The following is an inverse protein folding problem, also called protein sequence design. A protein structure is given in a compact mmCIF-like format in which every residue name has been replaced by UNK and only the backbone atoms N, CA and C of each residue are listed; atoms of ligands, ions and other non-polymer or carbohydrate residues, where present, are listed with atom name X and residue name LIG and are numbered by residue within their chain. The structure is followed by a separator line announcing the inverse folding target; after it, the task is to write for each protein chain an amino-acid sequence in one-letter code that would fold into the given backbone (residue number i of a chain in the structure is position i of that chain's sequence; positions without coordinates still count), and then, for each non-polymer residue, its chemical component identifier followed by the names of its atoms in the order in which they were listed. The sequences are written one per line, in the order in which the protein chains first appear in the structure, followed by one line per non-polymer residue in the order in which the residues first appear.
data_IF_178290379473
#
_entry.id   IF_178290379473
#
_cell.length_a   1.000
_cell.length_b   1.000
_cell.length_c   1.000
_cell.angle_alpha   90.00
_cell.angle_beta   90.00
_cell.angle_gamma   90.00
#
_symmetry.space_group_name_H-M   'P 1'
#
loop_
_entity.id
_entity.type
_entity.pdbx_description
1 polymer ?
#
# COMPACT_ATOMS: atom_id res chain seq x y z
N UNK A 1 -45.07 -52.89 8.04
CA UNK A 1 -44.42 -52.34 6.85
C UNK A 1 -42.92 -53.18 7.25
N UNK A 2 -42.78 -53.89 5.62
CA UNK A 2 -41.76 -55.05 5.54
C UNK A 2 -40.98 -53.89 4.59
N UNK A 3 -39.84 -53.61 5.25
CA UNK A 3 -38.69 -52.64 4.37
C UNK A 3 -38.20 -53.48 3.59
N UNK A 4 -38.59 -53.43 1.90
CA UNK A 4 -37.64 -54.40 0.79
C UNK A 4 -36.52 -53.71 0.64
N UNK A 5 -35.67 -54.69 0.67
CA UNK A 5 -34.47 -54.76 0.55
C UNK A 5 -33.54 -53.77 -0.38
N UNK A 6 -34.29 -53.68 -1.22
CA UNK A 6 -34.26 -52.27 -2.29
C UNK A 6 -33.98 -50.70 -1.42
N UNK A 7 -34.70 -50.54 -0.28
CA UNK A 7 -34.82 -49.41 0.61
C UNK A 7 -34.14 -49.12 1.31
N UNK A 8 -33.29 -50.55 2.19
CA UNK A 8 -32.26 -50.80 2.90
C UNK A 8 -30.82 -49.91 2.34
N UNK A 9 -30.75 -50.95 1.25
CA UNK A 9 -29.34 -50.44 0.30
C UNK A 9 -28.96 -49.22 -0.11
N UNK A 10 -30.32 -48.63 -0.49
CA UNK A 10 -30.53 -46.76 -0.66
C UNK A 10 -30.11 -46.43 0.53
N UNK A 11 -30.90 -46.67 1.84
CA UNK A 11 -30.66 -45.94 3.18
C UNK A 11 -29.32 -45.75 3.40
N UNK A 12 -28.36 -47.42 3.13
CA UNK A 12 -26.99 -47.69 3.74
C UNK A 12 -25.95 -46.94 2.33
N UNK A 13 -26.25 -46.83 1.21
CA UNK A 13 -25.63 -45.67 0.13
C UNK A 13 -25.36 -44.61 0.61
N UNK A 14 -27.10 -44.34 0.82
CA UNK A 14 -27.29 -42.42 0.84
C UNK A 14 -26.04 -41.98 2.51
N UNK A 15 -26.06 -42.83 3.53
CA UNK A 15 -25.37 -43.05 4.92
C UNK A 15 -23.63 -42.75 4.72
N UNK A 16 -22.91 -43.37 3.98
CA UNK A 16 -21.97 -43.82 3.16
C UNK A 16 -21.07 -42.47 2.47
N UNK A 17 -22.26 -42.23 1.63
CA UNK A 17 -22.10 -40.69 0.70
C UNK A 17 -21.94 -39.24 2.03
N UNK A 18 -22.46 -39.97 2.94
CA UNK A 18 -22.78 -38.55 3.69
C UNK A 18 -21.54 -38.59 4.60
N UNK A 19 -21.13 -39.75 4.85
CA UNK A 19 -19.64 -40.06 5.77
C UNK A 19 -18.90 -39.81 5.45
N UNK A 20 -18.60 -39.53 3.72
CA UNK A 20 -17.10 -39.12 3.27
C UNK A 20 -17.69 -37.75 2.28
N UNK A 21 -18.32 -37.09 2.42
CA UNK A 21 -18.72 -35.66 2.29
C UNK A 21 -18.45 -35.13 3.80
N UNK A 22 -18.54 -35.47 4.69
CA UNK A 22 -18.35 -34.55 6.15
C UNK A 22 -16.80 -34.96 6.11
N UNK A 23 -16.07 -35.69 5.53
CA UNK A 23 -14.76 -36.05 5.24
C UNK A 23 -14.03 -35.50 4.40
N UNK A 24 -14.66 -34.84 3.19
CA UNK A 24 -14.16 -33.87 2.37
C UNK A 24 -14.30 -32.76 3.16
N UNK A 25 -15.58 -32.42 3.36
CA UNK A 25 -15.80 -30.47 3.71
C UNK A 25 -15.10 -30.53 4.83
N UNK A 26 -15.07 -31.36 5.99
CA UNK A 26 -13.84 -30.86 6.99
C UNK A 26 -12.19 -30.51 6.79
N UNK A 27 -12.15 -31.27 5.85
CA UNK A 27 -10.57 -31.19 5.07
C UNK A 27 -10.44 -29.86 4.78
N UNK A 28 -11.64 -29.55 3.38
CA UNK A 28 -11.47 -28.42 2.81
C UNK A 28 -11.70 -27.07 3.86
N UNK A 29 -12.73 -27.39 4.61
CA UNK A 29 -12.40 -26.08 5.82
C UNK A 29 -11.68 -25.81 6.62
N UNK A 30 -10.73 -26.69 6.78
CA UNK A 30 -9.29 -27.18 7.32
C UNK A 30 -8.50 -26.06 6.93
N UNK A 31 -8.66 -26.29 5.54
CA UNK A 31 -7.23 -25.96 4.36
C UNK A 31 -7.59 -24.74 4.20
N UNK A 32 -8.93 -24.36 3.73
CA UNK A 32 -9.61 -22.82 3.56
C UNK A 32 -9.25 -21.90 4.86
N UNK A 33 -9.59 -22.27 6.28
CA UNK A 33 -8.87 -21.97 7.42
C UNK A 33 -7.54 -21.35 7.76
N UNK A 34 -6.93 -22.46 7.38
CA UNK A 34 -5.72 -21.82 7.79
C UNK A 34 -4.98 -21.64 7.13
N UNK A 35 -5.39 -21.09 5.68
CA UNK A 35 -4.64 -20.59 4.67
C UNK A 35 -5.40 -18.86 5.14
N UNK A 36 -6.48 -18.66 5.47
CA UNK A 36 -7.28 -17.11 5.32
C UNK A 36 -6.98 -17.08 6.93
N UNK A 37 -6.19 -17.89 7.42
CA UNK A 37 -5.65 -17.53 8.98
C UNK A 37 -4.53 -17.33 8.79
N UNK A 38 -3.12 -17.54 7.73
CA UNK A 38 -2.19 -17.12 7.21
C UNK A 38 -2.31 -15.84 7.04
N UNK A 39 -3.58 -15.69 5.85
CA UNK A 39 -4.09 -14.49 5.25
C UNK A 39 -4.08 -13.54 5.91
N UNK A 40 -4.81 -13.87 7.02
CA UNK A 40 -5.41 -12.74 7.59
C UNK A 40 -4.16 -12.28 8.96
N UNK A 41 -3.20 -13.06 9.23
CA UNK A 41 -2.00 -12.77 9.91
C UNK A 41 -1.29 -12.07 9.40
N UNK A 42 -0.90 -12.69 8.05
CA UNK A 42 0.07 -11.99 6.94
C UNK A 42 -0.60 -10.24 6.90
N UNK A 43 -1.78 -10.17 6.73
CA UNK A 43 -2.75 -8.66 6.48
C UNK A 43 -2.19 -7.86 7.73
N UNK A 44 -2.36 -8.75 8.77
CA UNK A 44 -2.27 -7.99 10.75
C UNK A 44 -1.46 -7.29 10.49
N UNK A 45 0.17 -8.68 10.29
CA UNK A 45 1.14 -7.87 10.82
C UNK A 45 1.97 -7.43 9.23
N UNK A 46 1.31 -6.86 8.33
CA UNK A 46 2.07 -6.17 6.97
C UNK A 46 3.04 -7.10 6.48
N UNK A 47 2.91 -8.46 6.38
CA UNK A 47 3.67 -9.40 5.77
C UNK A 47 3.46 -9.83 4.61
N UNK A 48 4.67 -10.38 3.35
CA UNK A 48 4.32 -10.43 2.47
C UNK A 48 3.78 -9.51 1.45
N UNK A 49 2.34 -10.13 0.42
CA UNK A 49 2.18 -9.69 -0.67
C UNK A 49 1.37 -8.22 0.03
N UNK A 50 0.77 -8.34 1.56
CA UNK A 50 -0.07 -7.10 2.17
C UNK A 50 0.98 -6.38 2.64
N UNK A 51 2.60 -6.15 2.26
CA UNK A 51 3.44 -5.44 2.80
C UNK A 51 2.48 -4.07 2.24
N UNK A 52 1.97 -3.50 2.87
CA UNK A 52 1.63 -1.97 2.19
C UNK A 52 2.80 -1.03 2.25
N UNK A 53 2.85 -0.58 0.86
CA UNK A 53 3.64 0.04 0.49
C UNK A 53 3.40 0.81 -1.03
N UNK A 54 2.35 1.17 -1.70
CA UNK A 54 2.38 1.85 -2.92
C UNK A 54 2.03 3.26 -3.12
N UNK A 55 2.55 3.57 -1.81
CA UNK A 55 2.48 5.27 -1.30
C UNK A 55 3.72 5.50 -0.62
N UNK A 56 4.41 4.97 -0.09
CA UNK A 56 5.73 5.28 0.70
C UNK A 56 6.89 5.66 0.04
N UNK A 57 7.46 7.02 -0.16
CA UNK A 57 8.50 7.07 -0.14
C UNK A 57 9.75 6.15 -0.11
N UNK A 58 9.76 5.02 0.58
CA UNK A 58 10.26 3.55 0.60
C UNK A 58 10.37 3.03 -0.34
N UNK A 59 9.09 2.85 -1.49
CA UNK A 59 9.46 2.09 -2.84
C UNK A 59 9.91 2.70 -4.07
N UNK A 60 10.15 4.37 -3.67
CA UNK A 60 10.65 5.27 -4.38
C UNK A 60 11.99 4.92 -4.24
N UNK A 61 12.43 5.00 -2.95
CA UNK A 61 13.78 5.09 -2.39
C UNK A 61 14.22 3.70 -2.78
N UNK A 62 13.49 2.55 -2.00
CA UNK A 62 13.86 0.82 -2.95
C UNK A 62 14.17 0.78 -4.95
N UNK A 63 13.09 1.44 -4.92
CA UNK A 63 13.83 1.68 -6.66
C UNK A 63 14.61 2.65 -7.26
N UNK A 64 14.81 3.43 -6.61
CA UNK A 64 15.75 4.79 -7.01
C UNK A 64 17.41 4.15 -6.63
N UNK A 65 17.19 4.36 -5.10
CA UNK A 65 18.47 4.31 -3.57
C UNK A 65 19.08 2.93 -3.63
N UNK A 66 18.00 1.83 -4.41
CA UNK A 66 18.89 0.52 -4.19
C UNK A 66 20.47 0.11 -4.86
N UNK A 67 20.77 -0.95 -4.61
CA UNK A 67 21.79 -1.69 -5.08
C UNK A 67 22.21 -1.38 -7.05
N UNK A 68 21.09 -1.38 -7.68
CA UNK A 68 20.74 -1.50 -8.67
C UNK A 68 20.00 -0.36 -9.60
N UNK A 69 19.74 0.75 -8.65
CA UNK A 69 18.96 1.85 -8.99
C UNK A 69 19.52 3.11 -9.54
N UNK A 70 18.73 3.90 -10.10
CA UNK A 70 19.29 5.27 -10.51
C UNK A 70 19.81 5.93 -9.56
N UNK A 71 21.20 6.13 -9.60
CA UNK A 71 21.40 6.65 -8.13
C UNK A 71 21.63 8.57 -8.73
N UNK A 72 21.52 8.70 -9.84
CA UNK A 72 21.36 10.67 -9.76
C UNK A 72 19.93 10.42 -9.59
N UNK A 73 18.98 9.96 -9.24
CA UNK A 73 17.55 9.97 -9.57
C UNK A 73 17.66 9.96 -7.48
N UNK A 74 18.05 9.27 -6.98
CA UNK A 74 18.35 9.02 -5.83
C UNK A 74 18.90 10.55 -4.75
N UNK A 75 20.02 10.37 -5.26
CA UNK A 75 21.47 11.75 -4.99
C UNK A 75 20.40 12.68 -4.87
N UNK A 76 19.98 13.23 -6.56
CA UNK A 76 19.82 14.73 -6.83
C UNK A 76 18.29 14.92 -6.59
N UNK A 77 17.08 14.19 -6.71
CA UNK A 77 15.80 14.31 -6.01
C UNK A 77 15.42 13.34 -4.70
N UNK A 78 15.42 12.22 -4.59
CA UNK A 78 14.60 12.03 -3.35
C UNK A 78 15.61 12.27 -2.07
N UNK A 79 16.97 12.21 -2.17
CA UNK A 79 17.77 12.55 -1.32
C UNK A 79 17.73 14.05 -0.50
N UNK A 80 17.39 15.32 -1.59
CA UNK A 80 17.27 16.69 -1.52
C UNK A 80 15.68 16.28 -0.42
N UNK A 81 14.84 15.95 -1.29
CA UNK A 81 13.68 16.04 -0.59
C UNK A 81 13.52 15.40 1.03
N UNK A 82 14.32 14.06 1.18
CA UNK A 82 14.19 13.67 2.60
C UNK A 82 13.99 14.22 3.45
N UNK A 83 15.41 15.47 2.90
CA UNK A 83 16.16 16.05 4.16
C UNK A 83 15.26 17.14 4.02
N UNK A 84 14.68 17.63 3.27
CA UNK A 84 13.68 19.16 3.50
C UNK A 84 12.58 18.50 4.32
N UNK A 85 12.05 17.46 4.18
CA UNK A 85 11.26 16.87 4.82
C UNK A 85 12.05 16.83 6.40
N UNK A 86 12.88 15.74 6.39
CA UNK A 86 13.07 15.86 7.99
C UNK A 86 13.63 17.00 8.98
N UNK A 87 13.60 18.44 8.13
CA UNK A 87 14.06 19.26 8.47
C UNK A 87 12.78 20.08 8.98
N UNK A 88 11.66 19.87 8.38
CA UNK A 88 10.13 20.22 8.71
C UNK A 88 9.36 19.57 9.54
N UNK A 89 9.80 18.18 9.88
CA UNK A 89 8.80 17.50 10.82
C UNK A 89 9.41 16.40 11.67
N UNK A 90 9.06 16.60 12.90
CA UNK A 90 9.58 15.47 13.59
C UNK A 90 9.88 14.07 13.22
N UNK A 91 11.04 13.18 14.11
CA UNK A 91 10.61 11.79 13.52
C UNK A 91 9.45 11.13 13.93
N UNK A 92 8.95 11.29 14.82
CA UNK A 92 7.93 10.94 15.49
C UNK A 92 6.66 11.06 14.25
N UNK A 93 6.53 12.48 13.53
CA UNK A 93 5.58 12.60 12.80
C UNK A 93 5.95 12.00 11.80
N UNK A 94 7.40 11.74 11.00
CA UNK A 94 7.69 11.00 9.76
C UNK A 94 7.54 9.66 10.15
N UNK A 95 7.48 9.24 11.29
CA UNK A 95 7.12 7.65 11.20
C UNK A 95 5.53 7.57 10.93
N UNK A 96 4.65 8.19 11.52
CA UNK A 96 3.30 8.44 11.44
C UNK A 96 2.97 8.21 9.85
N UNK A 97 3.98 9.16 9.10
CA UNK A 97 3.59 8.92 7.25
C UNK A 97 3.23 7.71 7.03
N UNK A 98 4.03 6.31 7.32
CA UNK A 98 4.28 5.08 7.23
C UNK A 98 2.41 4.52 7.19
N UNK A 99 1.71 5.23 7.83
CA UNK A 99 0.07 4.90 8.01
C UNK A 99 -0.86 5.79 7.72
N UNK A 100 -0.08 6.65 7.17
CA UNK A 100 -0.91 7.86 6.26
C UNK A 100 -0.71 8.56 5.17
N UNK A 101 -0.98 7.40 4.15
CA UNK A 101 -0.39 7.49 2.92
C UNK A 101 -0.42 8.77 1.79
N UNK A 102 -1.94 9.28 2.34
CA UNK A 102 -2.66 10.34 1.33
C UNK A 102 -1.61 11.93 2.02
N UNK A 103 -1.50 11.39 3.13
CA UNK A 103 -0.40 12.34 3.93
C UNK A 103 0.50 12.55 3.17
N UNK A 104 1.49 11.18 3.40
CA UNK A 104 2.80 11.01 3.13
C UNK A 104 3.19 11.51 1.45
N UNK A 105 2.16 11.18 0.63
CA UNK A 105 2.32 11.22 -0.83
C UNK A 105 2.37 13.33 -0.84
N UNK A 106 1.31 14.22 -0.01
CA UNK A 106 1.29 15.22 0.01
C UNK A 106 2.65 15.98 0.75
N UNK A 107 3.14 15.66 1.62
CA UNK A 107 4.42 16.03 2.38
C UNK A 107 5.56 15.89 0.88
N UNK A 108 5.42 14.54 0.40
CA UNK A 108 6.43 14.24 -0.30
C UNK A 108 6.71 15.24 -1.77
N UNK A 109 5.60 15.26 -2.15
CA UNK A 109 5.03 16.12 -3.34
C UNK A 109 5.42 17.98 -2.94
N UNK A 110 4.98 18.35 -1.70
CA UNK A 110 5.76 19.55 -1.41
C UNK A 110 6.97 19.48 -1.51
N UNK A 111 7.59 18.45 -0.63
CA UNK A 111 9.13 18.64 -0.76
C UNK A 111 9.69 18.37 -1.97
N UNK A 112 9.23 17.90 -2.64
CA UNK A 112 9.57 17.78 -4.30
C UNK A 112 9.43 19.07 -5.09
N UNK A 113 8.62 20.02 -4.66
CA UNK A 113 8.67 21.30 -5.09
C UNK A 113 9.43 22.00 -4.76
N UNK A 114 10.10 21.96 -3.00
CA UNK A 114 10.10 23.04 -2.64
C UNK A 114 11.93 22.85 -2.92
N UNK A 115 12.80 22.03 -3.38
CA UNK A 115 13.66 21.12 -3.73
C UNK A 115 14.07 20.89 -4.92
N UNK A 116 13.61 21.38 -5.83
CA UNK A 116 13.21 21.00 -7.29
C UNK A 116 14.29 21.89 -7.91
N UNK A 117 14.53 23.40 -7.85
CA UNK A 117 15.78 23.99 -7.99
C UNK A 117 17.15 23.17 -7.87
N UNK A 118 17.34 22.96 -6.70
CA UNK A 118 18.64 22.21 -6.07
C UNK A 118 18.61 20.84 -6.87
N UNK A 119 17.37 19.90 -6.68
CA UNK A 119 17.09 18.89 -7.68
C UNK A 119 17.37 19.07 -9.45
N UNK A 120 17.22 20.06 -9.98
CA UNK A 120 17.72 20.36 -11.54
C UNK A 120 19.46 20.58 -11.89
N UNK A 121 19.63 21.30 -10.57
CA UNK A 121 21.03 22.11 -10.67
C UNK A 121 22.01 20.84 -10.74
N UNK A 122 21.36 19.92 -9.62
CA UNK A 122 22.43 18.69 -9.30
C UNK A 122 22.32 17.88 -10.54
N UNK A 123 21.57 17.50 -11.44
CA UNK A 123 20.93 16.43 -12.38
C UNK A 123 21.50 17.23 -13.61
N UNK A 124 21.83 18.66 -13.67
CA UNK A 124 22.19 18.99 -14.78
C UNK A 124 23.97 19.16 -14.48
N UNK A 125 24.24 19.46 -13.59
CA UNK A 125 25.81 19.30 -13.19
C UNK A 125 26.68 17.92 -13.24
N UNK A 126 25.44 17.01 -13.46
CA UNK A 126 25.78 15.18 -13.75
C UNK A 126 25.36 15.20 -15.32
N UNK A 127 24.94 16.15 -16.33
CA UNK A 127 24.65 15.99 -17.77
C UNK A 127 23.39 15.00 -17.72
N UNK A 128 22.36 14.98 -16.55
CA UNK A 128 21.54 13.76 -16.69
C UNK A 128 20.43 14.56 -16.64
N UNK A 129 20.21 16.27 -16.85
CA UNK A 129 18.35 16.79 -16.54
C UNK A 129 17.32 15.92 -17.04
N UNK A 130 17.27 15.24 -17.59
CA UNK A 130 16.47 14.28 -18.46
C UNK A 130 15.83 13.50 -17.86
N UNK A 131 16.42 13.11 -16.06
CA UNK A 131 15.77 12.00 -15.16
C UNK A 131 15.02 12.93 -14.17
N UNK A 132 14.99 13.94 -14.36
CA UNK A 132 13.53 14.29 -13.54
C UNK A 132 12.21 14.21 -13.81
N UNK A 133 12.37 14.28 -15.30
CA UNK A 133 11.18 14.19 -15.81
C UNK A 133 10.96 12.58 -16.20
N UNK A 134 11.87 11.25 -16.12
CA UNK A 134 11.19 10.04 -15.71
C UNK A 134 10.87 9.51 -14.37
N UNK A 135 11.87 10.57 -13.51
CA UNK A 135 10.69 10.32 -12.19
C UNK A 135 9.42 11.14 -12.02
N UNK A 136 9.31 12.32 -12.68
CA UNK A 136 7.90 12.48 -12.51
C UNK A 136 6.86 11.58 -13.48
N UNK A 137 7.20 10.81 -14.27
CA UNK A 137 6.11 9.83 -14.75
C UNK A 137 6.58 8.38 -13.99
N UNK A 138 6.92 8.11 -12.93
CA UNK A 138 6.74 7.08 -11.89
C UNK A 138 5.76 7.80 -10.66
N UNK A 139 6.02 9.40 -10.64
CA UNK A 139 5.51 9.91 -9.59
C UNK A 139 4.20 10.27 -9.49
N UNK A 140 3.74 10.63 -10.67
CA UNK A 140 2.63 11.06 -10.88
C UNK A 140 1.28 10.40 -10.57
N UNK A 141 1.56 9.02 -11.17
CA UNK A 141 0.19 8.41 -11.03
C UNK A 141 0.75 7.87 -9.71
N UNK A 142 0.91 8.07 -8.95
CA UNK A 142 1.25 7.82 -7.49
C UNK A 142 0.27 8.75 -6.97
N UNK A 143 0.73 9.87 -7.19
CA UNK A 143 0.12 11.20 -7.02
C UNK A 143 -1.39 11.53 -6.91
N UNK A 144 -1.82 11.09 -8.19
CA UNK A 144 -3.08 11.41 -8.74
C UNK A 144 -3.73 9.82 -8.06
N UNK A 145 -3.38 8.85 -7.72
CA UNK A 145 -4.16 8.05 -7.03
C UNK A 145 -4.35 8.09 -5.60
N UNK A 146 -3.62 9.04 -5.17
CA UNK A 146 -3.33 9.31 -3.14
C UNK A 146 -4.39 10.88 -3.29
N UNK A 147 -3.94 11.61 -4.08
CA UNK A 147 -4.41 13.40 -4.03
C UNK A 147 -6.19 13.54 -4.47
N UNK A 148 -6.42 12.60 -5.65
CA UNK A 148 -7.85 12.23 -5.72
C UNK A 148 -8.86 12.20 -5.04
N UNK A 149 -8.34 11.03 -4.43
CA UNK A 149 -9.44 10.49 -3.02
C UNK A 149 -9.17 11.66 -2.13
N UNK A 150 -8.98 12.84 -1.80
CA UNK A 150 -8.62 13.89 -0.97
C UNK A 150 -10.14 14.65 -2.01
N UNK A 151 -9.57 14.63 -3.06
CA UNK A 151 -10.63 15.85 -4.17
C UNK A 151 -12.42 15.40 -3.77
N UNK A 152 -12.77 14.11 -4.01
CA UNK A 152 -14.45 14.17 -4.24
C UNK A 152 -14.56 12.99 -4.57
N UNK A 153 -15.63 12.36 -4.01
CA UNK A 153 -16.63 11.36 -4.24
C UNK A 153 -15.79 10.27 -2.76
N UNK A 154 -16.42 10.77 -1.50
CA UNK A 154 -16.70 9.96 -0.26
C UNK A 154 -17.66 8.52 -0.28
N UNK A 155 -18.90 8.47 -1.12
CA UNK A 155 -19.49 7.46 -1.21
C UNK A 155 -19.25 6.01 -1.52
N UNK A 156 -18.16 5.95 -2.25
CA UNK A 156 -17.56 4.60 -2.15
C UNK A 156 -16.16 4.04 -1.34
N UNK A 157 -15.74 5.31 -0.77
CA UNK A 157 -14.61 4.57 -0.12
C UNK A 157 -15.10 3.59 1.06
N UNK A 158 -14.05 2.72 1.51
CA UNK A 158 -13.68 1.95 2.46
C UNK A 158 -13.68 2.36 3.65
N UNK A 159 -13.86 2.42 5.17
CA UNK A 159 -14.17 3.22 6.04
C UNK A 159 -12.50 3.85 6.53
N UNK A 160 -11.51 2.65 6.26
CA UNK A 160 -10.14 3.06 6.36
C UNK A 160 -9.81 4.15 5.79
N UNK A 161 -9.95 4.49 4.82
CA UNK A 161 -9.59 5.33 3.46
C UNK A 161 -10.65 6.84 3.68
N UNK A 162 -12.03 6.29 4.11
CA UNK A 162 -12.55 7.70 4.37
C UNK A 162 -11.55 8.19 5.54
N UNK A 163 -11.50 7.59 6.70
CA UNK A 163 -10.76 8.18 7.82
C UNK A 163 -9.64 8.77 7.45
N UNK A 164 -8.73 8.16 6.52
CA UNK A 164 -7.38 8.93 6.31
C UNK A 164 -7.58 9.75 5.35
N UNK A 165 -8.61 10.43 4.43
CA UNK A 165 -9.13 11.36 3.92
C UNK A 165 -9.21 12.37 4.80
N UNK A 166 -10.74 12.02 5.85
CA UNK A 166 -10.62 12.93 7.10
C UNK A 166 -9.82 13.77 7.41
N UNK A 167 -8.74 12.68 8.28
CA UNK A 167 -7.62 12.91 8.65
C UNK A 167 -7.01 13.81 8.07
N UNK A 168 -6.15 13.50 6.78
CA UNK A 168 -5.51 14.35 5.92
C UNK A 168 -6.32 15.86 5.53
N UNK A 169 -7.66 15.91 5.61
CA UNK A 169 -8.08 17.35 5.09
C UNK A 169 -8.13 18.24 6.53
N UNK A 170 -7.98 17.08 7.88
CA UNK A 170 -7.64 18.46 9.06
C UNK A 170 -6.44 18.87 9.31
N UNK A 171 -5.35 17.85 8.87
CA UNK A 171 -4.02 18.14 8.65
C UNK A 171 -3.28 18.91 7.71
N UNK A 172 -3.97 19.23 6.93
CA UNK A 172 -3.76 19.38 5.04
C UNK A 172 -3.33 21.06 5.29
N UNK A 173 -3.17 22.27 6.38
CA UNK A 173 -3.59 23.24 6.32
C UNK A 173 -1.66 23.08 7.46
N UNK A 174 -1.81 22.39 8.51
CA UNK A 174 -0.61 22.71 9.02
C UNK A 174 1.05 21.80 7.91
N UNK A 175 0.54 20.98 7.19
CA UNK A 175 1.52 20.66 6.59
C UNK A 175 1.95 22.19 5.68
N UNK A 176 0.88 22.28 5.12
CA UNK A 176 0.90 24.01 4.76
C UNK A 176 1.87 25.19 5.05
N UNK A 177 1.23 25.30 6.37
CA UNK A 177 1.99 26.06 7.17
C UNK A 177 3.71 25.64 7.54
N UNK A 178 4.11 24.42 7.01
CA UNK A 178 5.35 23.81 6.93
C UNK A 178 6.26 24.20 5.98
N UNK A 179 5.72 24.61 5.13
CA UNK A 179 6.01 24.72 3.23
C UNK A 179 6.33 26.46 3.20
#
# INVERSE_FOLDING_TARGET
MELSLSVILVIVGAFILLKYARKLVSKIIGVVGITAGILGFMYYKSIGPFKNNVADISHLEEKYCGSDGDRDICDCILKPAKQDIASRFSSKEIDNLSNEKIKAVYVLQKSLAATKEQALACLTLKGESKKYKVFLQDFIPIENRYLDLAGEKIKDLGEKVRKEVHTFNENKEDIDNKY
#
